data_IF_456454916928
#
_entry.id   IF_456454916928
#
_cell.length_a   1.000
_cell.length_b   1.000
_cell.length_c   1.000
_cell.angle_alpha   90.00
_cell.angle_beta   90.00
_cell.angle_gamma   90.00
#
_symmetry.space_group_name_H-M   'P 1'
#
loop_
_entity.id
_entity.type
_entity.pdbx_description
1 polymer ?
#
# COMPACT_ATOMS: atom_id res chain seq x y z
N UNK A 1 18.27 -12.13 25.56
CA UNK A 1 17.24 -12.43 24.63
C UNK A 1 16.10 -13.34 24.90
N UNK A 2 15.26 -12.65 25.60
CA UNK A 2 13.87 -13.31 25.88
C UNK A 2 12.96 -14.10 25.01
N UNK A 3 12.91 -15.11 24.70
CA UNK A 3 11.86 -15.38 23.91
C UNK A 3 10.82 -15.63 24.18
N UNK A 4 9.71 -14.15 23.50
CA UNK A 4 8.39 -13.77 23.61
C UNK A 4 7.68 -15.17 23.11
N UNK A 5 6.73 -15.96 24.39
CA UNK A 5 6.21 -17.04 24.00
C UNK A 5 5.12 -16.58 23.00
N UNK A 6 5.18 -17.14 21.61
CA UNK A 6 4.21 -16.98 20.88
C UNK A 6 3.15 -17.16 21.70
N UNK A 7 2.15 -15.72 21.49
CA UNK A 7 0.53 -16.31 22.02
C UNK A 7 -0.03 -17.16 20.95
N UNK A 8 -1.05 -17.80 21.09
CA UNK A 8 -1.69 -19.17 20.46
C UNK A 8 -2.58 -18.30 20.01
N UNK A 9 -2.20 -17.06 19.03
CA UNK A 9 -3.98 -16.23 18.18
C UNK A 9 -3.84 -17.19 17.23
N UNK A 10 -4.99 -16.84 16.84
CA UNK A 10 -5.67 -17.98 15.84
C UNK A 10 -6.21 -16.34 15.15
N UNK A 11 -6.51 -16.29 13.94
CA UNK A 11 -6.58 -15.34 12.76
C UNK A 11 -7.12 -15.37 11.62
N UNK A 12 -8.27 -14.96 11.86
CA UNK A 12 -9.62 -14.99 10.41
C UNK A 12 -9.23 -13.50 9.58
N UNK A 13 -8.84 -13.94 8.17
CA UNK A 13 -8.72 -12.92 7.64
C UNK A 13 -9.96 -13.30 6.39
N UNK A 14 -10.32 -12.08 6.04
CA UNK A 14 -11.46 -11.89 5.06
C UNK A 14 -10.82 -10.83 4.07
N UNK A 15 -10.65 -11.23 2.81
CA UNK A 15 -10.36 -10.32 1.59
C UNK A 15 -11.08 -10.41 0.63
N UNK A 16 -11.80 -9.65 -0.09
CA UNK A 16 -12.69 -9.61 -1.01
C UNK A 16 -12.23 -8.49 -1.90
N UNK A 17 -10.94 -8.77 -2.41
CA UNK A 17 -10.58 -7.41 -3.48
C UNK A 17 -10.96 -8.40 -5.14
N UNK A 18 -9.96 -7.55 -5.96
CA UNK A 18 -10.41 -8.11 -7.06
C UNK A 18 -9.34 -8.61 -7.91
N UNK A 19 -7.97 -9.05 -6.59
CA UNK A 19 -6.89 -9.99 -7.41
C UNK A 19 -5.29 -8.75 -7.47
N UNK A 20 -5.52 -7.58 -8.31
CA UNK A 20 -4.42 -7.22 -8.16
C UNK A 20 -5.14 -5.87 -7.79
N UNK A 21 -3.63 -5.07 -7.64
CA UNK A 21 -3.81 -3.85 -7.11
C UNK A 21 -2.94 -4.02 -5.28
N UNK A 22 -2.01 -2.65 -5.14
CA UNK A 22 -1.36 -2.59 -4.07
C UNK A 22 -1.93 -2.92 -2.30
N UNK A 23 -3.29 -2.98 -2.30
CA UNK A 23 -3.82 -3.19 -1.03
C UNK A 23 -4.08 -4.54 -1.40
N UNK A 24 -4.46 -5.11 -2.24
CA UNK A 24 -4.73 -6.73 -1.93
C UNK A 24 -2.78 -7.10 -1.83
N UNK A 25 -2.10 -6.82 -2.87
CA UNK A 25 -0.56 -7.52 -2.58
C UNK A 25 -0.31 -7.08 -1.00
N UNK A 26 -0.62 -6.20 -0.36
CA UNK A 26 0.04 -5.60 1.40
C UNK A 26 -0.68 -6.89 2.03
N UNK A 27 -2.23 -7.11 1.86
CA UNK A 27 -3.53 -8.44 2.82
C UNK A 27 -2.14 -9.72 2.32
N UNK A 28 -1.88 -9.86 1.36
CA UNK A 28 -1.32 -11.08 1.01
C UNK A 28 -0.04 -11.26 1.69
N UNK A 29 0.88 -10.44 1.43
CA UNK A 29 1.92 -10.15 2.28
C UNK A 29 2.15 -10.15 3.67
N UNK A 30 1.27 -9.40 4.44
CA UNK A 30 0.83 -9.31 5.93
C UNK A 30 0.79 -10.52 6.13
N UNK A 31 -0.81 -11.65 5.54
CA UNK A 31 -0.58 -12.75 5.96
C UNK A 31 0.68 -14.06 6.02
N UNK A 32 1.66 -13.60 4.96
CA UNK A 32 2.53 -14.31 5.01
C UNK A 32 3.59 -13.84 6.29
N UNK A 33 3.85 -12.72 6.38
CA UNK A 33 4.42 -11.88 7.49
C UNK A 33 3.84 -12.57 9.13
N UNK A 34 2.64 -12.89 8.95
CA UNK A 34 1.84 -13.44 10.33
C UNK A 34 2.45 -15.10 10.38
N UNK A 35 1.98 -15.55 9.81
CA UNK A 35 2.60 -17.05 9.31
C UNK A 35 3.42 -17.33 9.65
N UNK A 36 4.89 -16.27 9.56
CA UNK A 36 5.89 -16.82 9.78
C UNK A 36 6.46 -16.57 10.81
N UNK A 37 5.80 -15.43 11.71
CA UNK A 37 5.47 -15.68 13.37
C UNK A 37 4.75 -17.06 13.64
N UNK A 38 4.23 -17.90 12.96
CA UNK A 38 3.59 -18.64 13.64
C UNK A 38 2.51 -18.14 14.38
N UNK A 39 1.74 -17.27 13.91
CA UNK A 39 -0.04 -16.92 14.30
C UNK A 39 -0.65 -17.85 13.71
N UNK A 40 -1.33 -19.23 13.99
CA UNK A 40 -2.69 -19.54 13.35
C UNK A 40 -3.28 -18.53 12.01
N UNK A 41 -3.80 -18.95 11.57
CA UNK A 41 -4.45 -18.22 10.27
C UNK A 41 -5.54 -18.55 9.78
N UNK A 42 -6.69 -18.16 9.09
CA UNK A 42 -7.75 -18.56 8.17
C UNK A 42 -7.98 -17.57 7.25
N UNK A 43 -7.90 -18.20 5.96
CA UNK A 43 -7.95 -16.93 5.03
C UNK A 43 -9.54 -17.15 3.91
N UNK A 44 -10.49 -16.18 3.98
CA UNK A 44 -11.86 -16.47 3.42
C UNK A 44 -11.23 -15.22 2.37
N UNK A 45 -11.11 -15.48 1.11
CA UNK A 45 -10.90 -14.92 -0.08
C UNK A 45 -11.45 -15.24 -1.62
N UNK A 46 -11.35 -14.51 -2.42
CA UNK A 46 -12.08 -14.66 -3.91
C UNK A 46 -10.58 -16.08 -4.29
N UNK A 47 -10.47 -16.78 -4.80
CA UNK A 47 -10.14 -18.14 -5.55
C UNK A 47 -8.91 -17.71 -6.96
N UNK A 48 -8.68 -16.12 -6.44
CA UNK A 48 -7.46 -15.91 -7.69
C UNK A 48 -5.98 -17.31 -7.42
N UNK A 49 -5.96 -17.65 -8.78
CA UNK A 49 -4.74 -19.06 -8.78
C UNK A 49 -3.57 -18.41 -7.62
N UNK A 50 -3.31 -17.02 -7.54
CA UNK A 50 -1.78 -16.89 -7.17
C UNK A 50 -1.77 -16.57 -5.97
N UNK A 51 -2.89 -16.48 -5.47
CA UNK A 51 -3.55 -16.06 -3.91
C UNK A 51 -3.84 -17.27 -3.35
N UNK A 52 -4.29 -18.21 -4.24
CA UNK A 52 -4.38 -19.72 -3.46
C UNK A 52 -3.16 -20.89 -3.43
N UNK A 53 -2.29 -20.58 -4.60
CA UNK A 53 -0.95 -21.19 -4.50
C UNK A 53 -0.31 -20.41 -3.49
N UNK A 54 -0.12 -19.43 -3.11
CA UNK A 54 0.49 -19.07 -2.43
C UNK A 54 -0.01 -19.06 -0.59
N UNK A 55 -1.21 -19.61 -1.01
CA UNK A 55 -1.55 -20.26 0.58
C UNK A 55 -0.97 -21.86 1.24
N UNK A 56 -1.31 -22.55 -0.10
CA UNK A 56 -1.18 -23.92 -0.04
C UNK A 56 -0.07 -24.24 0.31
N UNK A 57 1.07 -23.54 -0.55
CA UNK A 57 2.76 -23.54 -0.35
C UNK A 57 2.76 -23.29 1.23
N UNK A 58 1.95 -23.12 1.60
CA UNK A 58 2.64 -22.39 3.28
C UNK A 58 1.76 -23.36 4.20
N UNK A 59 0.62 -24.30 3.89
CA UNK A 59 -0.16 -24.85 4.89
C UNK A 59 -1.16 -23.90 5.27
N UNK A 60 -1.07 -22.28 5.05
CA UNK A 60 -2.29 -21.84 5.53
C UNK A 60 -4.36 -21.97 4.97
N UNK A 61 -4.67 -22.27 6.35
CA UNK A 61 -6.57 -22.42 5.90
C UNK A 61 -6.71 -21.94 4.81
N UNK A 62 -7.70 -21.75 3.82
CA UNK A 62 -8.21 -21.20 2.79
C UNK A 62 -9.22 -21.68 2.31
N UNK A 63 -10.50 -20.52 2.86
CA UNK A 63 -11.64 -20.78 2.01
C UNK A 63 -11.97 -19.86 0.51
N UNK A 64 -12.11 -20.51 -0.65
CA UNK A 64 -13.34 -19.80 -1.45
C UNK A 64 -13.98 -19.63 -1.21
N UNK A 65 -14.37 -17.90 -1.94
CA UNK A 65 -15.45 -17.26 -1.98
C UNK A 65 -15.71 -16.15 -2.75
N UNK A 66 -16.88 -15.85 -3.53
CA UNK A 66 -16.96 -14.68 -4.62
C UNK A 66 -17.52 -13.48 -4.43
N UNK A 67 -18.06 -13.69 -3.26
CA UNK A 67 -18.18 -12.03 -2.75
C UNK A 67 -18.86 -11.19 -3.83
N UNK A 68 -20.07 -11.79 -4.48
CA UNK A 68 -21.11 -11.21 -5.36
C UNK A 68 -22.22 -10.44 -4.23
N UNK A 69 -22.60 -9.58 -4.23
CA UNK A 69 -23.34 -8.52 -3.68
C UNK A 69 -25.19 -9.21 -3.64
N UNK A 70 -25.71 -10.05 -4.66
CA UNK A 70 -26.86 -10.19 -5.11
C UNK A 70 -26.49 -11.97 -3.93
N UNK A 71 -25.90 -12.32 -3.80
CA UNK A 71 -25.21 -13.35 -2.56
C UNK A 71 -25.52 -13.18 -1.25
N UNK A 72 -25.28 -12.32 -0.93
CA UNK A 72 -24.68 -11.88 0.66
C UNK A 72 -25.27 -12.48 1.20
N UNK A 73 -26.26 -12.72 1.85
CA UNK A 73 -27.03 -14.03 2.77
C UNK A 73 -26.41 -15.17 2.97
N UNK A 74 -26.58 -15.99 1.62
CA UNK A 74 -25.69 -17.38 1.65
C UNK A 74 -24.24 -17.24 2.23
N UNK A 75 -24.05 -16.03 1.67
CA UNK A 75 -22.45 -15.91 1.95
C UNK A 75 -21.55 -15.85 3.33
N UNK A 76 -22.45 -14.72 4.07
CA UNK A 76 -22.88 -14.59 5.37
C UNK A 76 -22.89 -15.48 6.30
N UNK A 77 -24.02 -16.48 5.64
CA UNK A 77 -24.14 -17.78 6.55
C UNK A 77 -22.72 -18.66 6.41
N UNK A 78 -22.06 -18.94 4.95
CA UNK A 78 -21.51 -19.23 4.90
C UNK A 78 -19.75 -18.90 5.79
N UNK A 79 -19.87 -17.62 6.05
CA UNK A 79 -18.76 -17.00 6.79
C UNK A 79 -18.46 -17.37 8.47
N UNK A 80 -20.24 -17.26 8.96
CA UNK A 80 -20.54 -17.93 10.09
C UNK A 80 -20.23 -19.13 10.25
N UNK A 81 -20.40 -19.99 9.77
CA UNK A 81 -19.98 -21.70 9.42
C UNK A 81 -18.69 -22.15 9.57
N UNK A 82 -17.58 -21.08 8.76
CA UNK A 82 -16.33 -21.23 8.73
C UNK A 82 -15.53 -20.62 10.24
N UNK A 83 -16.15 -19.55 10.55
CA UNK A 83 -15.51 -18.87 11.47
C UNK A 83 -16.15 -19.78 12.85
N UNK A 84 -17.24 -20.17 12.87
CA UNK A 84 -17.74 -21.15 14.33
C UNK A 84 -16.86 -22.36 13.99
N UNK A 85 -16.21 -22.82 13.25
CA UNK A 85 -15.58 -24.18 12.83
C UNK A 85 -13.93 -23.70 13.46
N UNK A 86 -13.58 -22.74 12.56
CA UNK A 86 -11.93 -22.35 13.13
C UNK A 86 -11.49 -21.67 13.83
N UNK A 87 -13.03 -21.34 15.06
CA UNK A 87 -12.85 -20.70 16.20
C UNK A 87 -11.85 -19.73 16.48
N UNK A 88 -11.38 -18.61 15.47
CA UNK A 88 -10.52 -17.67 15.58
C UNK A 88 -10.63 -16.77 16.65
N UNK A 89 -9.66 -16.12 17.29
CA UNK A 89 -9.79 -14.85 18.27
C UNK A 89 -10.34 -13.85 17.96
N UNK A 90 -9.75 -13.31 16.64
CA UNK A 90 -10.21 -12.00 16.23
C UNK A 90 -10.69 -12.29 14.43
N UNK A 91 -11.71 -11.73 13.89
CA UNK A 91 -11.98 -11.67 12.79
C UNK A 91 -11.47 -10.47 11.80
N UNK A 92 -10.60 -10.40 10.83
CA UNK A 92 -9.92 -8.88 10.63
C UNK A 92 -10.43 -8.98 9.45
N UNK A 93 -11.60 -8.09 8.43
CA UNK A 93 -11.67 -7.36 7.51
C UNK A 93 -10.98 -6.79 6.65
N UNK A 94 -10.41 -7.13 5.71
CA UNK A 94 -9.86 -5.98 4.51
C UNK A 94 -10.45 -5.56 3.83
N UNK A 95 -10.29 -4.34 3.59
CA UNK A 95 -10.91 -3.47 3.25
C UNK A 95 -12.58 -2.87 3.24
N UNK A 96 -13.45 -2.13 2.24
CA UNK A 96 -14.19 -1.85 2.60
C UNK A 96 -15.43 -2.85 2.40
N UNK A 97 -15.45 -3.88 1.06
CA UNK A 97 -16.14 -4.58 0.71
C UNK A 97 -15.99 -6.11 2.00
N UNK A 98 -14.83 -6.38 2.38
CA UNK A 98 -14.57 -7.41 3.21
C UNK A 98 -15.91 -7.13 4.21
N UNK A 99 -15.76 -6.11 4.81
CA UNK A 99 -16.14 -5.30 5.97
C UNK A 99 -17.81 -5.47 5.56
N UNK A 100 -18.16 -5.01 4.66
CA UNK A 100 -19.61 -5.41 4.26
C UNK A 100 -20.25 -6.97 4.38
N UNK A 101 -19.53 -7.97 3.88
CA UNK A 101 -19.91 -8.95 4.32
C UNK A 101 -20.05 -9.86 5.93
N UNK A 102 -19.33 -9.21 6.76
CA UNK A 102 -19.36 -9.65 7.78
C UNK A 102 -20.73 -9.84 8.32
N UNK A 103 -21.55 -11.21 8.97
CA UNK A 103 -22.25 -11.44 10.26
C UNK A 103 -22.63 -9.91 10.72
N UNK A 104 -23.37 -10.09 11.63
CA UNK A 104 -24.12 -9.02 12.88
C UNK A 104 -23.68 -9.84 13.97
N UNK A 105 -24.00 -10.95 14.12
CA UNK A 105 -23.82 -11.90 15.26
C UNK A 105 -22.33 -12.82 15.58
N UNK A 106 -21.11 -12.21 15.53
CA UNK A 106 -20.42 -13.13 16.07
C UNK A 106 -20.01 -12.82 17.29
N UNK A 107 -19.51 -14.15 18.03
CA UNK A 107 -19.00 -13.91 19.03
C UNK A 107 -17.42 -13.65 19.07
N UNK A 108 -17.10 -13.54 18.41
CA UNK A 108 -15.60 -12.89 18.10
C UNK A 108 -15.67 -11.57 17.58
N UNK A 109 -14.03 -10.82 18.21
CA UNK A 109 -13.98 -9.09 17.82
C UNK A 109 -13.81 -9.02 16.67
N UNK A 110 -14.38 -8.31 15.50
CA UNK A 110 -14.21 -7.85 14.28
C UNK A 110 -13.62 -6.52 14.15
N UNK A 111 -12.35 -6.61 13.10
CA UNK A 111 -11.33 -5.30 12.64
C UNK A 111 -11.72 -5.23 11.29
N UNK A 112 -12.14 -4.24 11.32
CA UNK A 112 -12.00 -3.32 9.52
C UNK A 112 -11.01 -2.37 9.14
N UNK A 113 -10.50 -3.03 8.39
CA UNK A 113 -9.06 -2.07 7.82
C UNK A 113 -9.62 -1.23 6.56
N UNK A 114 -9.06 -0.08 6.99
CA UNK A 114 -9.20 1.57 6.07
C UNK A 114 -8.08 1.44 5.45
N UNK A 115 -8.05 1.32 4.00
CA UNK A 115 -6.99 1.40 3.09
C UNK A 115 -6.69 3.10 2.59
N UNK A 116 -8.05 3.75 3.16
CA UNK A 116 -8.14 5.12 2.61
C UNK A 116 -9.58 5.46 3.23
N UNK A 117 -10.16 7.12 2.91
CA UNK A 117 -11.35 7.37 3.80
C UNK A 117 -12.70 6.84 3.07
N UNK A 118 -12.78 5.65 3.88
CA UNK A 118 -14.08 5.35 3.62
C UNK A 118 -15.32 5.77 4.35
N UNK A 119 -17.12 5.11 4.12
CA UNK A 119 -17.70 5.67 4.74
C UNK A 119 -18.19 4.49 5.46
N UNK A 120 -18.32 4.64 6.90
CA UNK A 120 -18.53 3.76 7.87
C UNK A 120 -19.57 2.46 7.54
N UNK A 121 -21.06 3.16 6.17
CA UNK A 121 -21.83 1.87 6.38
C UNK A 121 -21.37 0.46 5.93
N UNK A 122 -20.45 0.50 5.57
CA UNK A 122 -20.35 -1.22 5.43
C UNK A 122 -19.23 -1.81 6.05
N UNK A 123 -18.59 -0.61 7.33
CA UNK A 123 -18.43 -1.66 8.74
C UNK A 123 -19.32 -1.51 9.89
N UNK A 124 -20.33 -1.46 10.03
CA UNK A 124 -21.53 -1.74 11.01
C UNK A 124 -20.99 -2.41 11.51
N UNK A 125 -20.75 -3.92 11.42
CA UNK A 125 -20.41 -4.77 12.06
C UNK A 125 -19.09 -5.01 12.79
N UNK A 126 -17.96 -3.82 12.15
CA UNK A 126 -17.02 -4.33 12.78
C UNK A 126 -16.88 -3.32 14.64
N UNK A 127 -15.88 -4.01 15.46
CA UNK A 127 -16.10 -3.70 17.10
C UNK A 127 -14.68 -2.36 16.86
N UNK A 128 -13.56 -2.43 15.85
CA UNK A 128 -12.35 -1.98 15.86
C UNK A 128 -12.37 -1.61 14.43
N UNK A 129 -11.36 -0.79 14.77
CA UNK A 129 -11.05 -0.20 13.23
C UNK A 129 -9.61 0.23 13.05
N UNK A 130 -8.79 0.03 11.90
CA UNK A 130 -7.43 0.60 11.59
C UNK A 130 -7.39 1.06 10.18
N UNK A 131 -6.69 2.28 10.65
CA UNK A 131 -6.77 3.11 9.45
C UNK A 131 -5.22 3.35 9.07
N UNK A 132 -4.77 2.84 7.72
CA UNK A 132 -3.36 2.89 7.55
C UNK A 132 -2.11 4.71 7.45
N UNK A 133 -3.06 5.29 8.40
CA UNK A 133 -2.41 6.96 8.36
C UNK A 133 -3.04 7.26 9.92
N UNK A 134 -2.63 8.09 10.18
CA UNK A 134 -2.73 9.36 11.43
C UNK A 134 -4.25 9.76 11.04
N UNK A 135 -3.85 9.76 9.91
CA UNK A 135 -5.47 11.35 9.36
C UNK A 135 -6.40 10.30 9.27
N UNK A 136 -6.57 9.00 8.87
CA UNK A 136 -7.98 8.31 8.68
C UNK A 136 -8.14 7.64 9.93
N UNK A 137 -7.06 7.27 10.36
CA UNK A 137 -7.53 7.21 11.93
C UNK A 137 -8.32 8.29 12.93
N UNK A 138 -7.70 9.54 12.59
CA UNK A 138 -8.76 10.63 12.82
C UNK A 138 -10.34 10.39 12.32
N UNK A 139 -10.20 10.44 10.72
CA UNK A 139 -11.28 10.37 10.21
C UNK A 139 -12.45 9.25 10.52
N UNK A 140 -11.82 8.19 10.88
CA UNK A 140 -12.47 6.80 11.42
C UNK A 140 -13.31 7.64 13.11
N UNK A 141 -12.21 7.93 13.57
CA UNK A 141 -13.27 8.36 14.93
C UNK A 141 -14.24 9.61 15.20
N UNK A 142 -13.99 10.28 14.28
CA UNK A 142 -14.98 11.28 14.03
C UNK A 142 -15.98 10.85 13.34
N UNK A 143 -15.87 10.36 12.63
CA UNK A 143 -17.23 9.35 11.77
C UNK A 143 -17.87 8.42 12.68
N UNK A 144 -17.38 7.46 13.37
CA UNK A 144 -17.60 6.14 14.23
C UNK A 144 -18.23 6.80 15.81
N UNK A 145 -17.57 8.17 15.96
CA UNK A 145 -17.97 8.75 17.82
C UNK A 145 -17.45 7.98 18.57
N UNK A 146 -16.18 6.96 18.17
CA UNK A 146 -15.58 5.87 19.22
C UNK A 146 -14.30 5.87 18.94
N UNK A 147 -13.31 7.30 19.24
CA UNK A 147 -11.88 7.42 19.00
C UNK A 147 -11.04 6.03 19.29
N UNK A 148 -11.29 5.88 20.79
CA UNK A 148 -10.63 4.59 21.24
C UNK A 148 -10.70 3.49 20.76
N UNK A 149 -11.63 2.97 19.39
CA UNK A 149 -11.76 1.99 18.58
C UNK A 149 -11.14 1.58 17.12
N UNK A 150 -10.27 2.91 16.77
CA UNK A 150 -9.54 3.51 15.76
C UNK A 150 -7.89 3.54 16.45
N UNK A 151 -7.59 1.82 15.83
CA UNK A 151 -5.68 1.90 15.86
C UNK A 151 -5.06 2.16 14.08
N UNK A 152 -4.17 2.84 14.56
CA UNK A 152 -2.82 2.87 13.44
C UNK A 152 -2.49 1.53 13.04
N UNK A 153 -2.47 1.07 12.00
CA UNK A 153 -1.89 0.23 11.53
C UNK A 153 -1.35 0.44 10.44
N UNK A 154 0.20 0.52 10.22
CA UNK A 154 1.35 0.78 8.98
C UNK A 154 0.88 -0.12 8.02
N UNK A 155 1.29 -0.43 6.60
CA UNK A 155 1.35 -0.49 6.25
C UNK A 155 3.23 -1.06 5.74
N UNK A 156 3.57 -2.18 5.37
CA UNK A 156 5.31 -2.46 4.79
C UNK A 156 6.13 -2.18 3.17
N UNK A 157 6.71 -1.76 2.90
CA UNK A 157 6.95 -1.62 1.03
C UNK A 157 7.82 -3.09 1.33
N UNK A 158 7.67 -4.48 0.97
CA UNK A 158 8.70 -5.21 0.64
C UNK A 158 9.17 -5.50 -1.14
N UNK A 159 10.14 -5.21 -1.40
CA UNK A 159 10.50 -5.14 -2.45
C UNK A 159 11.41 -6.90 -2.58
N UNK A 160 10.25 -7.78 -3.31
CA UNK A 160 11.42 -8.89 -3.69
C UNK A 160 12.61 -8.84 -4.65
N UNK A 161 13.29 -10.02 -4.01
CA UNK A 161 14.59 -9.77 -4.98
C UNK A 161 13.99 -9.96 -6.24
N UNK A 162 14.04 -9.11 -7.00
CA UNK A 162 13.92 -9.58 -8.62
C UNK A 162 14.79 -9.35 -9.62
N UNK A 163 15.07 -10.53 -10.91
CA UNK A 163 15.65 -10.61 -11.86
C UNK A 163 16.12 -8.89 -12.16
N UNK A 164 17.69 -8.64 -12.60
CA UNK A 164 18.05 -6.78 -12.53
C UNK A 164 17.68 -6.57 -14.38
N UNK A 165 17.31 -5.62 -14.56
CA UNK A 165 16.82 -4.99 -15.37
C UNK A 165 17.96 -3.55 -16.16
N UNK A 166 17.65 -3.41 -17.66
CA UNK A 166 18.83 -2.44 -17.60
C UNK A 166 17.52 -1.57 -18.44
N UNK A 167 18.40 0.03 -18.60
CA UNK A 167 17.69 1.43 -18.99
C UNK A 167 17.63 0.70 -20.46
N UNK A 168 18.37 0.17 -21.14
CA UNK A 168 18.21 0.12 -22.40
C UNK A 168 17.28 -1.13 -22.80
N UNK A 169 16.53 -1.63 -21.97
CA UNK A 169 15.58 -2.75 -22.07
C UNK A 169 14.28 -1.74 -22.36
N UNK A 170 14.03 -0.86 -21.97
CA UNK A 170 13.22 0.15 -22.02
C UNK A 170 13.51 1.30 -22.83
N UNK A 171 14.46 1.38 -23.71
CA UNK A 171 15.11 2.20 -25.04
C UNK A 171 15.59 3.81 -24.61
N UNK A 172 15.99 3.61 -23.12
CA UNK A 172 16.53 4.71 -22.33
C UNK A 172 18.24 5.01 -22.02
N UNK A 173 18.65 5.77 -22.24
CA UNK A 173 20.20 5.77 -22.17
C UNK A 173 20.43 5.86 -20.79
N UNK A 174 22.03 5.21 -20.31
CA UNK A 174 22.34 5.53 -18.86
C UNK A 174 22.88 6.79 -18.27
N UNK A 175 23.26 7.55 -19.70
CA UNK A 175 24.03 8.55 -19.24
C UNK A 175 22.79 9.67 -18.80
N UNK A 176 21.97 9.32 -18.85
CA UNK A 176 20.93 11.22 -18.65
C UNK A 176 20.16 10.51 -16.82
N UNK A 177 19.90 11.29 -15.99
CA UNK A 177 19.04 10.94 -14.80
C UNK A 177 17.65 10.59 -15.26
N UNK A 178 17.65 9.33 -14.42
CA UNK A 178 16.28 8.15 -14.79
C UNK A 178 14.96 8.74 -13.64
N UNK A 179 13.82 9.48 -13.93
CA UNK A 179 12.64 9.72 -13.23
C UNK A 179 11.66 8.38 -13.15
N UNK A 180 11.68 7.91 -12.21
CA UNK A 180 10.88 6.19 -11.98
C UNK A 180 9.36 7.05 -11.61
N UNK A 181 8.22 6.49 -12.27
CA UNK A 181 6.89 6.58 -12.10
C UNK A 181 6.40 5.24 -11.66
N UNK A 182 6.04 4.75 -10.68
CA UNK A 182 5.31 3.62 -10.00
C UNK A 182 3.79 4.00 -9.82
N UNK A 183 2.84 3.78 -10.77
CA UNK A 183 1.23 4.07 -10.51
C UNK A 183 0.38 3.29 -11.11
N UNK A 184 -0.82 3.82 -11.33
CA UNK A 184 -1.69 3.18 -11.98
C UNK A 184 -1.66 4.73 -13.31
N UNK A 185 -2.09 4.17 -14.40
CA UNK A 185 -2.54 5.90 -15.07
C UNK A 185 -3.73 6.27 -15.49
N UNK A 186 -3.89 6.87 -14.35
CA UNK A 186 -5.59 7.47 -13.95
C UNK A 186 -4.78 9.12 -13.47
N UNK A 187 -5.75 9.53 -13.73
CA UNK A 187 -5.78 11.24 -12.96
C UNK A 187 -5.52 11.72 -12.03
N UNK A 188 -6.25 10.93 -10.68
CA UNK A 188 -5.53 11.06 -9.62
C UNK A 188 -4.12 10.94 -8.76
N UNK A 189 -3.26 10.73 -10.01
CA UNK A 189 -1.55 9.57 -9.78
C UNK A 189 -0.71 11.21 -10.89
N UNK A 190 -1.61 12.18 -10.88
CA UNK A 190 -1.14 13.46 -11.65
C UNK A 190 0.43 12.99 -12.60
N UNK A 191 0.11 11.96 -13.94
CA UNK A 191 0.68 11.62 -15.00
C UNK A 191 0.64 12.97 -15.69
N UNK A 192 -0.44 13.33 -16.08
CA UNK A 192 -0.13 14.73 -16.76
C UNK A 192 0.50 15.63 -16.15
N UNK A 193 0.52 15.95 -15.17
CA UNK A 193 1.54 16.94 -14.46
C UNK A 193 3.34 16.35 -14.65
N UNK A 194 3.66 15.09 -14.23
CA UNK A 194 4.71 14.23 -14.82
C UNK A 194 5.35 14.77 -16.29
N UNK A 195 4.25 14.89 -16.96
CA UNK A 195 4.37 14.43 -18.56
C UNK A 195 4.92 16.42 -19.09
N UNK A 196 4.14 17.21 -18.33
CA UNK A 196 4.67 18.81 -18.46
C UNK A 196 6.07 19.09 -18.10
N UNK A 197 5.81 18.58 -16.81
CA UNK A 197 7.13 19.00 -16.13
C UNK A 197 8.55 18.11 -17.08
N UNK A 198 8.12 16.76 -17.43
CA UNK A 198 9.05 15.99 -18.51
C UNK A 198 9.60 17.52 -19.90
N UNK A 199 8.23 18.05 -20.22
CA UNK A 199 8.56 18.88 -21.16
C UNK A 199 9.70 19.78 -21.00
N UNK A 200 9.79 20.56 -19.52
CA UNK A 200 10.66 21.64 -19.15
C UNK A 200 11.92 20.95 -18.62
N UNK A 201 12.03 19.67 -18.39
CA UNK A 201 13.30 18.79 -17.96
C UNK A 201 13.96 18.10 -19.14
N UNK A 202 14.52 18.70 -20.52
CA UNK A 202 15.24 17.78 -21.71
C UNK A 202 16.22 17.14 -21.77
N UNK A 203 17.09 17.27 -20.36
CA UNK A 203 18.28 16.43 -19.98
C UNK A 203 17.82 15.39 -18.96
N UNK A 204 16.76 14.75 -18.75
CA UNK A 204 16.14 13.47 -17.55
C UNK A 204 15.42 13.17 -18.99
N UNK A 205 15.21 11.59 -18.44
CA UNK A 205 14.88 10.70 -19.19
C UNK A 205 13.21 9.91 -17.97
N UNK A 206 12.19 9.18 -18.29
CA UNK A 206 11.25 8.97 -17.10
C UNK A 206 10.51 7.60 -17.99
N UNK A 207 10.97 7.06 -17.16
CA UNK A 207 10.09 5.49 -16.85
C UNK A 207 8.62 5.35 -16.25
N UNK A 208 7.28 5.03 -16.66
CA UNK A 208 6.31 5.19 -15.87
C UNK A 208 5.36 4.08 -15.76
N UNK A 209 5.71 3.39 -15.13
CA UNK A 209 5.15 1.82 -14.83
C UNK A 209 4.20 1.71 -14.18
N UNK A 210 2.78 1.40 -14.55
CA UNK A 210 2.06 0.97 -14.62
C UNK A 210 1.04 1.08 -15.82
N UNK A 211 -0.29 -0.03 -15.02
CA UNK A 211 -1.43 0.72 -16.41
C UNK A 211 -3.10 0.82 -15.53
N UNK A 212 -3.76 1.44 -16.59
CA UNK A 212 -5.23 2.48 -16.23
C UNK A 212 -6.24 2.97 -17.48
N UNK A 213 -7.04 3.28 -16.74
CA UNK A 213 -8.00 3.84 -17.75
C UNK A 213 -7.42 5.29 -18.74
N UNK A 214 -6.68 5.79 -18.21
CA UNK A 214 -5.94 7.07 -19.11
C UNK A 214 -4.80 6.70 -19.57
N UNK A 215 -4.27 5.63 -19.46
CA UNK A 215 -3.23 5.10 -20.40
C UNK A 215 -2.48 5.78 -21.89
N UNK A 216 -3.42 5.51 -22.78
CA UNK A 216 -3.60 5.87 -23.88
C UNK A 216 -3.94 7.66 -24.23
N UNK A 217 -4.68 8.16 -22.84
CA UNK A 217 -4.64 10.03 -23.02
C UNK A 217 -3.28 10.27 -23.31
N UNK A 218 -2.52 9.80 -21.67
CA UNK A 218 -1.12 10.07 -21.36
C UNK A 218 0.15 9.89 -22.20
N UNK A 219 -0.16 9.07 -23.72
CA UNK A 219 1.08 8.59 -24.72
C UNK A 219 0.51 9.48 -25.42
N UNK A 220 -1.06 10.21 -25.73
CA UNK A 220 -0.92 10.94 -26.80
C UNK A 220 -0.54 12.91 -26.44
N UNK A 221 -0.83 12.61 -24.97
CA UNK A 221 0.12 14.15 -24.40
C UNK A 221 1.44 13.94 -24.23
N UNK A 222 2.07 13.04 -24.00
CA UNK A 222 3.80 12.90 -24.78
C UNK A 222 3.80 13.31 -26.18
N UNK A 223 2.85 12.88 -26.89
CA UNK A 223 3.40 13.27 -28.54
C UNK A 223 3.20 14.95 -28.38
N UNK A 224 1.87 15.28 -27.68
CA UNK A 224 1.57 16.68 -28.18
C UNK A 224 2.80 17.26 -27.25
N UNK A 225 3.02 16.92 -26.77
CA UNK A 225 4.16 17.80 -25.81
C UNK A 225 5.76 17.75 -26.22
N UNK A 226 6.26 16.60 -27.17
CA UNK A 226 7.08 16.56 -27.73
C UNK A 226 7.85 15.73 -26.61
N UNK A 227 7.64 14.88 -26.10
CA UNK A 227 8.83 14.38 -25.29
C UNK A 227 8.72 12.64 -24.93
N UNK A 228 8.07 12.21 -26.04
CA UNK A 228 7.77 10.77 -26.29
C UNK A 228 9.09 9.99 -26.35
N UNK A 229 10.28 10.75 -27.20
CA UNK A 229 11.34 10.08 -27.34
C UNK A 229 11.91 9.80 -25.97
N UNK A 230 12.26 10.36 -24.99
CA UNK A 230 12.31 10.06 -23.51
C UNK A 230 11.28 9.84 -22.37
N UNK A 231 10.18 9.28 -22.76
CA UNK A 231 8.97 8.62 -21.81
C UNK A 231 8.71 7.42 -22.47
N UNK A 232 9.17 6.28 -21.46
CA UNK A 232 8.84 5.25 -21.89
C UNK A 232 7.99 5.04 -21.03
N UNK A 233 6.62 4.44 -21.25
CA UNK A 233 5.00 3.58 -20.60
C UNK A 233 5.88 2.19 -20.86
N UNK A 234 5.92 1.61 -19.55
CA UNK A 234 6.05 0.40 -19.41
C UNK A 234 4.72 -0.73 -18.96
N UNK A 235 3.91 0.02 -19.19
CA UNK A 235 2.54 -1.16 -18.86
C UNK A 235 2.78 -1.76 -17.14
N UNK A 236 2.05 -2.66 -17.28
CA UNK A 236 2.07 -2.93 -15.75
C UNK A 236 3.26 -3.86 -14.96
N UNK A 237 3.83 -3.60 -14.21
CA UNK A 237 5.63 -4.26 -13.85
C UNK A 237 5.26 -5.30 -12.29
N UNK A 238 5.77 -6.60 -12.55
CA UNK A 238 5.87 -6.74 -10.91
C UNK A 238 7.07 -6.56 -10.18
N UNK A 239 8.30 -6.67 -11.44
CA UNK A 239 9.63 -6.17 -10.89
C UNK A 239 10.10 -4.86 -10.41
N UNK A 240 9.10 -4.40 -9.65
CA UNK A 240 9.61 -2.96 -8.99
C UNK A 240 10.85 -2.81 -8.08
N UNK A 241 11.08 -3.77 -7.63
CA UNK A 241 13.07 -3.66 -6.79
C UNK A 241 13.94 -3.49 -8.02
N UNK A 242 13.89 -4.06 -8.96
CA UNK A 242 14.71 -3.77 -10.33
C UNK A 242 14.39 -2.47 -10.76
N UNK A 243 12.88 -2.02 -11.07
CA UNK A 243 12.46 -0.77 -11.81
C UNK A 243 13.39 0.22 -10.61
N UNK A 244 13.40 0.12 -9.40
CA UNK A 244 13.77 0.96 -8.48
C UNK A 244 15.38 1.11 -8.14
N UNK A 245 16.13 0.09 -8.76
CA UNK A 245 17.46 -0.62 -8.54
C UNK A 245 18.19 0.33 -9.80
N UNK A 246 17.68 1.15 -11.25
CA UNK A 246 18.19 1.62 -12.14
C UNK A 246 17.64 2.71 -12.48
N UNK A 247 16.49 3.62 -11.44
CA UNK A 247 16.14 4.99 -10.57
C UNK A 247 17.03 6.00 -10.30
N UNK A 248 17.14 7.15 -10.85
CA UNK A 248 18.14 7.66 -9.75
C UNK A 248 16.92 8.74 -9.15
N UNK A 249 15.49 8.73 -9.53
CA UNK A 249 14.61 10.07 -9.01
C UNK A 249 13.50 8.65 -8.89
N UNK A 250 12.79 8.84 -7.85
CA UNK A 250 11.29 8.13 -7.53
C UNK A 250 10.21 9.82 -7.61
N UNK A 251 9.30 9.18 -8.24
CA UNK A 251 8.34 10.63 -7.82
C UNK A 251 6.96 9.97 -7.96
N UNK A 252 5.99 11.01 -6.98
CA UNK A 252 4.80 10.43 -6.80
C UNK A 252 3.80 11.62 -6.72
N UNK A 253 3.62 12.47 -7.90
CA UNK A 253 3.01 13.69 -8.70
C UNK A 253 1.46 13.65 -8.02
N UNK A 254 1.04 12.96 -7.34
CA UNK A 254 -0.77 12.47 -6.91
C UNK A 254 -0.89 13.55 -6.38
N UNK A 255 -2.36 13.47 -7.01
CA UNK A 255 -3.58 14.48 -6.48
C UNK A 255 -4.59 13.76 -5.02
N UNK A 256 -4.75 12.74 -5.28
CA UNK A 256 -5.23 11.86 -4.33
C UNK A 256 -4.43 10.14 -4.01
N UNK A 257 -3.51 10.24 -2.91
CA UNK A 257 -2.65 9.34 -2.25
C UNK A 257 -3.09 9.08 -0.83
N UNK A 258 -3.74 8.20 -0.40
CA UNK A 258 -4.46 8.32 0.67
C UNK A 258 -2.77 7.64 1.54
N UNK A 259 -1.91 6.30 1.59
CA UNK A 259 -0.88 6.24 1.82
C UNK A 259 0.41 6.11 1.34
N UNK A 260 0.56 5.41 -0.42
CA UNK A 260 1.85 5.79 -0.95
C UNK A 260 2.61 4.87 -0.25
N UNK A 261 2.15 3.22 -0.87
CA UNK A 261 2.95 2.26 -0.50
C UNK A 261 4.66 2.60 -1.13
N UNK A 262 5.02 3.10 -2.51
CA UNK A 262 5.96 3.50 -3.11
C UNK A 262 6.92 4.62 -2.43
N UNK A 263 6.26 5.16 -1.41
CA UNK A 263 7.30 6.21 -0.30
C UNK A 263 8.43 4.87 0.32
N UNK A 264 7.45 4.25 1.03
CA UNK A 264 8.54 2.90 1.72
C UNK A 264 9.42 2.52 0.96
N UNK A 265 8.74 2.24 -0.47
CA UNK A 265 9.24 1.28 -1.18
C UNK A 265 10.89 1.74 -1.92
N UNK A 266 10.70 3.18 -2.15
CA UNK A 266 11.70 3.97 -2.39
C UNK A 266 12.65 4.34 -1.47
N UNK A 267 12.18 4.75 -0.34
CA UNK A 267 13.03 4.54 0.97
C UNK A 267 13.94 3.37 1.39
N UNK A 268 13.38 1.85 1.11
CA UNK A 268 13.53 0.83 1.15
C UNK A 268 14.82 0.92 0.12
N UNK A 269 14.53 0.61 -0.93
CA UNK A 269 15.34 0.77 -2.29
C UNK A 269 16.72 1.68 -1.57
N UNK A 270 16.98 2.90 -1.40
CA UNK A 270 17.89 3.91 -1.80
C UNK A 270 17.34 4.72 -2.54
N UNK A 271 16.11 4.86 -3.06
CA UNK A 271 16.08 6.12 -4.12
C UNK A 271 15.65 7.50 -3.77
N UNK A 272 16.07 8.61 -4.07
CA UNK A 272 15.17 9.85 -3.83
C UNK A 272 13.92 10.28 -3.92
N UNK A 273 13.61 10.54 -3.06
CA UNK A 273 12.02 10.75 -3.28
C UNK A 273 11.40 11.69 -3.58
N UNK A 274 10.92 12.51 -4.90
CA UNK A 274 9.66 13.89 -4.69
C UNK A 274 8.12 12.94 -4.81
N UNK A 275 7.83 13.74 -4.28
CA UNK A 275 6.33 13.64 -3.78
C UNK A 275 4.90 14.90 -3.77
N UNK A 276 3.92 14.52 -4.23
CA UNK A 276 3.53 15.62 -3.80
C UNK A 276 2.53 15.93 -2.31
N UNK A 277 2.25 17.16 -1.80
CA UNK A 277 1.72 16.60 -0.54
C UNK A 277 0.42 16.31 -0.41
N UNK A 278 0.10 15.40 -1.34
CA UNK A 278 -0.94 14.75 -1.20
C UNK A 278 -1.44 13.66 0.45
N UNK A 279 -2.30 13.18 0.60
CA UNK A 279 -2.68 13.02 1.97
C UNK A 279 -1.64 11.80 2.71
N UNK A 280 -1.40 10.72 1.83
CA UNK A 280 -0.04 10.06 2.71
C UNK A 280 1.20 10.62 2.94
N UNK A 281 1.44 10.86 1.60
CA UNK A 281 2.87 11.58 1.69
C UNK A 281 3.26 12.80 2.77
N UNK A 282 2.44 14.01 2.40
CA UNK A 282 2.01 15.13 3.81
C UNK A 282 2.17 14.33 5.35
N UNK A 283 2.07 13.07 5.57
CA UNK A 283 1.80 12.66 7.00
C UNK A 283 3.54 11.84 7.25
N UNK A 284 4.08 11.79 6.32
CA UNK A 284 5.14 10.88 6.22
C UNK A 284 6.90 11.22 6.01
N UNK A 285 6.57 12.02 5.06
CA UNK A 285 7.40 12.60 4.19
C UNK A 285 7.79 14.17 5.19
N UNK A 286 8.95 14.20 5.37
CA UNK A 286 9.86 15.59 5.75
C UNK A 286 10.48 16.82 4.94
N UNK A 287 9.60 17.31 4.54
CA UNK A 287 10.58 18.34 3.16
C UNK A 287 12.05 18.24 3.40
N UNK A 288 12.67 18.10 2.18
CA UNK A 288 14.27 18.40 2.48
C UNK A 288 14.77 17.65 3.78
N UNK A 289 14.27 16.78 4.44
CA UNK A 289 15.01 15.95 5.05
C UNK A 289 15.20 14.14 4.84
N UNK A 290 13.46 13.72 4.10
CA UNK A 290 13.86 12.31 3.72
C UNK A 290 12.92 12.20 2.20
N UNK A 291 12.68 12.87 1.76
CA UNK A 291 11.99 13.50 0.47
C UNK A 291 11.91 15.10 0.28
N UNK A 292 11.78 15.06 -1.12
CA UNK A 292 11.00 16.72 -1.29
C UNK A 292 9.62 16.82 -1.91
N UNK A 293 8.97 17.40 -1.70
CA UNK A 293 7.38 18.05 -1.89
C UNK A 293 7.24 18.71 -2.10
N UNK A 294 6.48 18.97 -3.34
CA UNK A 294 5.51 19.88 -3.93
C UNK A 294 4.00 19.82 -3.49
N UNK A 295 3.61 21.41 -3.24
CA UNK A 295 1.83 21.34 -3.87
C UNK A 295 1.08 20.29 -4.80
N UNK A 296 0.08 20.24 -4.42
CA UNK A 296 -0.44 19.16 -5.69
C UNK A 296 -1.39 20.55 -6.71
N UNK A 297 -0.37 19.91 -7.62
CA UNK A 297 -1.28 20.45 -9.51
C UNK A 297 0.23 21.74 -9.28
N UNK A 298 1.37 21.71 -8.62
CA UNK A 298 2.32 22.88 -8.26
C UNK A 298 3.33 22.10 -9.49
N UNK A 299 2.93 22.70 -10.61
CA UNK A 299 4.38 22.17 -11.66
C UNK A 299 5.96 22.93 -11.66
N UNK A 300 5.72 24.24 -11.26
CA UNK A 300 6.77 24.64 -11.08
C UNK A 300 8.02 24.46 -9.69
N UNK A 301 7.23 23.25 -8.53
CA UNK A 301 7.93 23.38 -7.60
C UNK A 301 8.25 21.97 -7.59
N UNK A 302 7.58 20.61 -8.71
CA UNK A 302 8.13 19.46 -9.51
C UNK A 302 8.59 19.51 -10.19
N UNK A 303 9.28 20.94 -10.69
CA UNK A 303 10.49 20.87 -11.71
C UNK A 303 11.30 21.23 -11.07
N UNK A 304 11.14 22.50 -10.14
CA UNK A 304 12.79 22.73 -9.19
C UNK A 304 13.16 21.11 -8.61
N UNK A 305 12.24 20.97 -7.56
CA UNK A 305 12.42 19.56 -7.10
C UNK A 305 13.39 18.73 -7.76
N UNK A 306 12.62 18.12 -9.11
CA UNK A 306 13.27 17.15 -9.75
C UNK A 306 14.62 18.07 -10.63
N UNK A 307 14.83 18.97 -10.58
CA UNK A 307 16.21 19.54 -11.33
C UNK A 307 17.19 19.58 -10.67
N UNK A 308 16.72 20.02 -9.06
CA UNK A 308 18.02 19.85 -7.79
C UNK A 308 18.31 18.27 -7.79
N UNK A 309 17.82 17.45 -7.84
CA UNK A 309 17.79 16.48 -7.64
C UNK A 309 18.96 15.63 -8.44
N UNK A 310 18.63 15.94 -10.00
CA UNK A 310 19.20 15.93 -11.09
C UNK A 310 21.27 16.38 -10.75
N UNK A 311 21.09 17.39 -10.21
CA UNK A 311 22.31 18.05 -10.55
C UNK A 311 22.97 18.31 -8.86
N UNK A 312 22.69 17.92 -7.65
CA UNK A 312 22.91 17.83 -6.76
C UNK A 312 23.23 16.94 -5.92
N UNK A 313 23.75 15.28 -6.05
CA UNK A 313 24.20 14.39 -5.55
C UNK A 313 24.22 13.96 -4.15
N UNK A 314 24.81 15.55 -3.49
CA UNK A 314 24.76 15.72 -1.70
C UNK A 314 23.26 15.62 -1.55
N UNK A 315 22.59 16.45 -1.84
CA UNK A 315 21.08 16.56 -1.68
C UNK A 315 20.26 14.88 -1.43
N UNK A 316 20.44 14.56 -2.67
CA UNK A 316 20.17 13.10 -3.21
C UNK A 316 20.79 11.94 -1.65
N UNK A 317 22.02 11.98 -1.95
CA UNK A 317 22.79 11.29 -1.02
C UNK A 317 21.83 11.42 1.21
N UNK A 318 21.85 12.55 1.09
CA UNK A 318 21.14 13.13 2.64
C UNK A 318 19.56 12.65 2.28
N UNK A 319 19.14 12.64 1.42
CA UNK A 319 17.90 12.08 1.76
C UNK A 319 17.20 10.58 1.33
N UNK A 320 18.24 9.85 0.95
CA UNK A 320 18.17 8.42 0.96
C UNK A 320 18.28 7.88 2.78
N UNK A 321 19.71 8.65 2.73
CA UNK A 321 20.24 8.41 4.55
C UNK A 321 19.27 8.38 5.60
N UNK A 322 18.32 9.66 4.75
CA UNK A 322 17.12 9.62 6.11
C UNK A 322 15.64 9.02 5.79
N UNK A 323 15.74 8.94 4.92
CA UNK A 323 14.52 7.63 4.24
C UNK A 323 14.41 6.47 4.50
N UNK A 324 15.79 6.21 4.61
CA UNK A 324 15.98 5.13 5.33
C UNK A 324 15.84 4.31 6.53
N UNK A 325 16.27 5.45 7.57
CA UNK A 325 15.67 5.58 8.74
C UNK A 325 14.33 5.88 9.41
N UNK A 326 13.46 6.67 8.30
CA UNK A 326 12.22 6.61 8.23
C UNK A 326 11.35 5.41 8.47
N UNK A 327 12.35 4.39 7.02
CA UNK A 327 11.55 3.43 7.09
C UNK A 327 11.87 2.71 7.62
N UNK A 328 13.21 2.09 8.26
CA UNK A 328 13.21 1.30 9.53
C UNK A 328 12.22 1.51 10.56
N UNK A 329 11.82 3.11 11.27
CA UNK A 329 11.29 3.18 12.01
C UNK A 329 9.79 3.04 11.90
N UNK A 330 9.51 3.52 10.57
CA UNK A 330 7.84 3.25 10.49
C UNK A 330 7.50 1.86 9.37
N UNK A 331 8.31 1.20 9.04
CA UNK A 331 7.48 0.40 7.76
C UNK A 331 8.04 -0.62 7.75
N UNK A 332 8.85 -1.02 8.24
CA UNK A 332 10.15 -2.06 8.32
C UNK A 332 8.77 -3.54 8.74
N UNK A 333 8.95 -4.69 7.96
CA UNK A 333 8.50 -5.69 8.17
C UNK A 333 7.88 -6.54 9.19
N UNK A 334 9.29 -6.18 9.83
CA UNK A 334 9.52 -7.25 11.17
C UNK A 334 8.74 -6.36 12.40
N UNK A 335 9.02 -4.94 12.66
CA UNK A 335 8.42 -3.66 13.34
C UNK A 335 7.09 -3.97 13.13
N UNK A 336 6.59 -3.65 11.83
CA UNK A 336 5.21 -2.96 11.25
C UNK A 336 4.29 -4.63 11.86
N UNK A 337 4.67 -5.65 11.86
CA UNK A 337 4.12 -6.73 11.95
C UNK A 337 3.90 -7.24 13.21
N UNK A 338 4.80 -6.90 13.85
CA UNK A 338 4.80 -6.94 15.81
C UNK A 338 3.42 -5.63 16.24
N UNK A 339 3.49 -4.72 15.81
CA UNK A 339 2.86 -3.86 16.01
C UNK A 339 1.24 -4.21 15.88
N UNK A 340 0.92 -4.84 14.41
CA UNK A 340 0.20 -5.17 14.78
C UNK A 340 -0.47 -6.97 15.31
N UNK A 341 -0.01 -7.35 15.66
CA UNK A 341 0.02 -8.38 16.87
C UNK A 341 -0.42 -7.93 18.22
N UNK A 342 0.39 -7.11 18.14
CA UNK A 342 0.48 -6.12 19.54
C UNK A 342 -1.50 -5.44 19.56
N UNK A 343 -1.57 -4.96 18.67
CA UNK A 343 -2.58 -4.67 18.30
C UNK A 343 -4.11 -5.80 18.21
N UNK A 344 -3.97 -6.89 17.58
CA UNK A 344 -5.10 -7.86 18.06
C UNK A 344 -4.87 -8.08 19.25
N UNK A 345 -3.78 -8.79 19.94
CA UNK A 345 -4.04 -8.61 21.46
C UNK A 345 -4.60 -7.62 22.70
N UNK A 346 -4.19 -6.50 22.13
CA UNK A 346 -5.19 -5.25 22.73
C UNK A 346 -6.22 -5.38 22.64
N UNK A 347 -7.04 -5.54 20.78
CA UNK A 347 -8.20 -5.63 20.72
C UNK A 347 -9.35 -6.62 21.37
N UNK A 348 -8.86 -8.08 20.84
CA UNK A 348 -8.95 -9.27 21.66
C UNK A 348 -9.29 -8.96 23.35
N UNK A 349 -8.27 -8.74 24.10
CA UNK A 349 -8.51 -8.24 25.56
C UNK A 349 -9.30 -7.19 26.28
N UNK A 350 -9.78 -5.98 25.62
CA UNK A 350 -10.90 -4.78 25.29
C UNK A 350 -11.84 -5.68 25.12
N UNK A 351 -12.28 -6.76 23.73
CA UNK A 351 -13.52 -7.23 23.68
C UNK A 351 -14.07 -8.09 24.72
N UNK A 352 -13.32 -8.71 24.97
CA UNK A 352 -13.37 -9.40 26.73
C UNK A 352 -13.74 -8.83 27.57
N UNK A 353 -13.07 -7.68 27.89
CA UNK A 353 -13.01 -6.75 29.29
C UNK A 353 -14.82 -6.23 29.53
N UNK A 354 -15.19 -6.42 27.85
CA UNK A 354 -17.04 -5.44 27.90
C UNK A 354 -16.85 -4.03 27.53
N UNK A 355 -15.61 -3.84 26.85
CA UNK A 355 -15.33 -2.86 26.32
C UNK A 355 -16.15 -2.96 24.49
N UNK A 356 -17.63 -2.99 24.96
CA UNK A 356 -18.20 -3.35 23.17
C UNK A 356 -18.78 -2.11 22.39
#
# INVERSE_FOLDING_TARGET
MTKVQSSSLNICHIIAGAGTGGAETFCLDMVKALHERGIKQTVISRPHQHVVSAFAERGITHYPMGFQRWWKYPQQRKIRSIIRAETPDLVHCWMNRASSFVPSDLSQPVLGWFGGYYDLKNYRNCDFYMGVTRDIVRHIGEASGKPDRAYLGHTFGTLAADPPVRRSDFGLPDDKPLVLLLSRMHWKKGVDLLLEAAAQLPDMVFLMAGDGPDLEKYQRQANQLGVADRVCFAGWRHDRAALLNIADICVLPSRYEPFGTVIAEAWFAGVPLVATRADGAKQYVTHEKDGLLSDIDDLDMLVDNLGRLAIDPALGNRLIKHGKQTYEELFERESVTSRLITNYEDMIARYHSGLR
#
